data_IF_954635627031
#
_entry.id   IF_954635627031
#
_cell.length_a   1.000
_cell.length_b   1.000
_cell.length_c   1.000
_cell.angle_alpha   90.00
_cell.angle_beta   90.00
_cell.angle_gamma   90.00
#
_symmetry.space_group_name_H-M   'P 1'
#
loop_
_entity.id
_entity.type
_entity.pdbx_description
1 polymer ?
#
# COMPACT_ATOMS: atom_id res chain seq x y z
N UNK A 1 -59.45 7.43 21.39
CA UNK A 1 -59.43 7.30 19.50
C UNK A 1 -58.11 7.37 18.75
N UNK A 2 -57.48 6.72 18.19
CA UNK A 2 -55.75 6.85 18.20
C UNK A 2 -56.16 7.27 15.74
N UNK A 3 -55.35 7.91 15.83
CA UNK A 3 -55.36 8.44 14.33
C UNK A 3 -53.94 8.25 13.82
N UNK A 4 -53.06 7.06 13.21
CA UNK A 4 -53.00 6.94 11.68
C UNK A 4 -51.25 6.93 11.43
N UNK A 5 -50.53 6.01 12.04
CA UNK A 5 -49.14 6.02 11.43
C UNK A 5 -48.97 5.54 9.95
N UNK A 6 -48.17 6.48 9.72
CA UNK A 6 -47.81 6.07 8.23
C UNK A 6 -47.26 4.88 7.73
N UNK A 7 -47.84 3.58 6.91
CA UNK A 7 -47.31 2.69 6.37
C UNK A 7 -46.10 2.73 5.51
N UNK A 8 -44.64 2.43 5.39
CA UNK A 8 -43.64 2.23 4.57
C UNK A 8 -44.78 1.25 3.59
N UNK A 9 -44.01 1.33 2.08
CA UNK A 9 -44.35 0.09 1.26
C UNK A 9 -43.24 -0.99 1.51
N UNK A 10 -44.53 -2.11 1.85
CA UNK A 10 -43.15 -3.52 1.18
C UNK A 10 -43.17 -3.91 -0.35
N UNK A 11 -42.15 -4.67 -0.41
CA UNK A 11 -41.62 -4.81 -2.04
C UNK A 11 -42.01 -6.36 -1.91
N UNK A 12 -42.85 -6.75 -2.67
CA UNK A 12 -43.48 -7.96 -3.21
C UNK A 12 -43.10 -8.30 -4.06
N UNK A 13 -42.29 -9.44 -4.89
CA UNK A 13 -41.96 -9.91 -5.91
C UNK A 13 -43.40 -10.27 -6.66
N UNK A 14 -44.06 -10.47 -7.66
CA UNK A 14 -44.93 -11.03 -8.08
C UNK A 14 -44.68 -12.02 -9.05
N UNK A 15 -45.63 -13.14 -8.88
CA UNK A 15 -45.73 -14.20 -9.30
C UNK A 15 -45.81 -14.24 -10.81
N UNK A 16 -45.13 -14.66 -11.64
CA UNK A 16 -45.76 -14.41 -13.63
C UNK A 16 -45.17 -15.72 -13.38
N UNK A 17 -46.37 -16.58 -14.64
CA UNK A 17 -46.74 -17.59 -15.38
C UNK A 17 -46.01 -18.13 -16.23
N UNK A 18 -46.21 -19.52 -16.51
CA UNK A 18 -45.36 -20.33 -17.35
C UNK A 18 -46.45 -20.12 -18.69
N UNK A 19 -45.71 -19.75 -19.83
CA UNK A 19 -46.11 -20.55 -20.85
C UNK A 19 -44.76 -19.72 -22.04
N UNK A 20 -44.59 -20.08 -23.02
CA UNK A 20 -44.01 -19.99 -24.80
C UNK A 20 -42.50 -20.38 -24.17
N UNK A 21 -41.84 -21.65 -24.79
CA UNK A 21 -40.95 -21.76 -25.83
C UNK A 21 -41.03 -22.71 -26.73
N UNK A 22 -41.47 -21.98 -27.91
CA UNK A 22 -41.46 -22.66 -29.10
C UNK A 22 -40.33 -22.11 -30.08
N UNK A 23 -40.16 -22.88 -31.25
CA UNK A 23 -39.18 -22.69 -32.56
C UNK A 23 -37.95 -21.90 -31.75
N UNK A 24 -37.06 -22.98 -32.46
CA UNK A 24 -35.21 -22.87 -33.44
C UNK A 24 -35.33 -24.25 -33.78
N UNK A 25 -35.81 -24.91 -35.08
CA UNK A 25 -35.27 -25.83 -35.63
C UNK A 25 -34.33 -25.10 -36.98
N UNK A 26 -33.23 -25.11 -36.68
CA UNK A 26 -32.58 -25.92 -38.75
C UNK A 26 -31.22 -25.72 -38.32
N UNK A 27 -30.72 -27.04 -39.12
CA UNK A 27 -29.35 -26.60 -39.83
C UNK A 27 -28.15 -27.54 -38.84
N UNK A 28 -28.11 -29.09 -39.28
CA UNK A 28 -26.70 -29.66 -40.00
C UNK A 28 -27.31 -31.09 -40.08
N UNK A 29 -26.33 -31.57 -40.88
CA UNK A 29 -26.93 -32.65 -41.94
C UNK A 29 -26.63 -34.39 -41.51
N UNK A 30 -27.05 -35.02 -42.42
CA UNK A 30 -26.92 -36.45 -42.36
C UNK A 30 -25.68 -36.57 -43.00
N UNK A 31 -25.24 -38.15 -42.20
CA UNK A 31 -24.51 -38.79 -43.02
C UNK A 31 -24.56 -40.39 -41.79
N UNK A 32 -24.06 -41.38 -42.76
CA UNK A 32 -25.47 -42.76 -41.95
C UNK A 32 -24.85 -43.71 -41.34
N UNK A 33 -25.47 -44.64 -40.64
CA UNK A 33 -25.26 -45.55 -40.33
C UNK A 33 -24.62 -46.90 -41.05
N UNK A 34 -22.88 -47.23 -40.36
CA UNK A 34 -22.50 -48.63 -40.11
C UNK A 34 -21.53 -48.87 -38.82
N UNK A 35 -22.28 -49.12 -37.84
CA UNK A 35 -20.85 -50.30 -37.15
C UNK A 35 -21.72 -51.65 -36.30
N UNK A 36 -20.78 -52.51 -37.03
CA UNK A 36 -21.04 -53.78 -36.19
C UNK A 36 -20.86 -53.49 -34.33
N UNK A 37 -21.50 -54.64 -34.24
CA UNK A 37 -21.71 -54.92 -33.00
C UNK A 37 -20.44 -55.70 -32.12
N UNK A 38 -19.22 -54.88 -31.31
CA UNK A 38 -18.87 -55.17 -30.57
C UNK A 38 -19.09 -54.15 -28.83
N UNK A 39 -19.80 -54.55 -28.11
CA UNK A 39 -19.58 -54.45 -26.40
C UNK A 39 -18.55 -54.25 -26.62
N UNK A 40 -17.55 -53.45 -25.90
CA UNK A 40 -16.35 -52.86 -25.50
C UNK A 40 -16.58 -52.00 -24.20
N UNK A 41 -16.01 -52.54 -23.01
CA UNK A 41 -16.26 -52.03 -21.52
C UNK A 41 -15.59 -50.66 -21.01
N UNK A 42 -15.56 -50.04 -22.18
CA UNK A 42 -14.63 -48.63 -22.02
C UNK A 42 -16.26 -47.20 -21.36
N UNK A 43 -17.44 -47.77 -21.85
CA UNK A 43 -18.84 -47.30 -21.88
C UNK A 43 -19.23 -46.70 -20.30
N UNK A 44 -18.65 -48.10 -19.35
CA UNK A 44 -19.49 -47.63 -18.29
C UNK A 44 -18.41 -46.50 -17.53
N UNK A 45 -17.31 -47.02 -17.64
CA UNK A 45 -16.43 -45.35 -17.04
C UNK A 45 -16.61 -44.11 -17.08
N UNK A 46 -17.20 -43.54 -18.56
CA UNK A 46 -17.45 -42.41 -19.28
C UNK A 46 -18.83 -42.16 -19.00
N UNK A 47 -19.62 -43.14 -19.08
CA UNK A 47 -21.25 -42.59 -18.53
C UNK A 47 -21.46 -42.48 -16.65
N UNK A 48 -20.32 -43.05 -16.14
CA UNK A 48 -20.03 -42.64 -14.90
C UNK A 48 -19.26 -41.35 -14.73
N UNK A 49 -18.64 -41.29 -15.55
CA UNK A 49 -18.30 -39.44 -15.23
C UNK A 49 -19.20 -38.64 -16.02
N UNK A 50 -19.94 -38.88 -16.96
CA UNK A 50 -20.80 -37.92 -16.99
C UNK A 50 -22.19 -37.74 -15.82
N UNK A 51 -22.33 -38.84 -15.53
CA UNK A 51 -23.48 -38.75 -14.83
C UNK A 51 -23.27 -37.92 -13.32
N UNK A 52 -22.02 -37.78 -13.69
CA UNK A 52 -21.69 -36.87 -11.96
C UNK A 52 -21.79 -35.24 -11.92
N UNK A 53 -22.06 -34.99 -13.44
CA UNK A 53 -22.79 -33.30 -13.23
C UNK A 53 -24.08 -33.48 -13.23
N UNK A 54 -24.72 -34.04 -12.10
CA UNK A 54 -26.13 -33.81 -11.37
C UNK A 54 -25.59 -32.50 -10.40
N UNK A 55 -26.28 -31.54 -11.38
CA UNK A 55 -26.42 -30.07 -11.63
C UNK A 55 -26.39 -29.68 -9.57
N UNK A 56 -25.57 -29.12 -9.53
CA UNK A 56 -25.35 -28.38 -8.74
C UNK A 56 -26.27 -27.26 -8.49
N UNK A 57 -27.85 -27.47 -8.53
CA UNK A 57 -28.77 -26.31 -8.65
C UNK A 57 -28.50 -25.38 -7.47
N UNK A 58 -28.07 -24.31 -7.43
CA UNK A 58 -27.91 -23.18 -6.04
C UNK A 58 -29.34 -23.91 -5.32
N UNK A 59 -29.05 -24.13 -3.75
CA UNK A 59 -30.10 -24.62 -2.68
C UNK A 59 -30.66 -23.48 -2.50
N UNK A 60 -31.80 -23.31 -3.12
CA UNK A 60 -32.57 -21.91 -3.07
C UNK A 60 -32.89 -21.46 -1.50
N UNK A 61 -32.60 -19.93 -1.15
CA UNK A 61 -33.29 -19.47 -0.05
C UNK A 61 -32.67 -19.67 1.32
N UNK A 62 -32.56 -19.81 2.76
CA UNK A 62 -32.11 -19.42 4.03
C UNK A 62 -32.63 -20.82 4.56
N UNK A 63 -32.65 -22.12 3.62
CA UNK A 63 -33.05 -23.56 3.63
C UNK A 63 -32.40 -24.20 5.28
N UNK A 64 -31.37 -23.51 5.46
CA UNK A 64 -30.53 -23.95 6.85
C UNK A 64 -31.48 -23.71 7.77
N UNK A 65 -31.63 -22.21 7.91
CA UNK A 65 -32.23 -21.36 8.97
C UNK A 65 -33.84 -21.56 9.15
N UNK A 66 -34.64 -21.69 7.82
CA UNK A 66 -35.88 -22.81 7.51
C UNK A 66 -36.11 -24.16 7.78
N UNK A 67 -34.75 -24.76 7.64
CA UNK A 67 -35.15 -26.28 8.68
C UNK A 67 -34.54 -26.07 9.89
N UNK A 68 -34.09 -25.11 10.96
CA UNK A 68 -33.70 -25.59 12.28
C UNK A 68 -35.64 -24.65 12.75
N UNK A 69 -35.76 -23.83 12.18
CA UNK A 69 -37.54 -23.02 12.35
C UNK A 69 -38.21 -24.47 12.49
N UNK A 70 -38.42 -24.84 11.13
CA UNK A 70 -39.21 -26.18 11.36
C UNK A 70 -38.97 -27.32 11.91
N UNK A 71 -37.83 -27.74 12.37
CA UNK A 71 -37.15 -29.18 12.85
C UNK A 71 -36.73 -28.87 13.90
N UNK A 72 -36.22 -27.70 14.59
CA UNK A 72 -35.27 -26.97 15.55
C UNK A 72 -34.19 -28.00 15.36
N UNK A 73 -33.41 -27.45 16.15
CA UNK A 73 -31.57 -27.47 16.42
C UNK A 73 -31.68 -29.45 16.73
N UNK A 74 -30.55 -29.99 16.99
CA UNK A 74 -30.11 -31.26 17.44
C UNK A 74 -30.57 -30.87 19.11
N UNK A 75 -31.20 -32.03 19.57
CA UNK A 75 -31.27 -31.50 21.46
C UNK A 75 -30.44 -31.14 22.23
N UNK A 76 -29.20 -31.86 21.47
CA UNK A 76 -27.29 -31.79 22.52
C UNK A 76 -27.31 -30.66 21.97
N UNK A 77 -27.57 -29.50 21.31
CA UNK A 77 -27.09 -28.52 20.66
C UNK A 77 -26.31 -27.65 21.66
N UNK A 78 -27.48 -27.22 22.29
CA UNK A 78 -26.83 -26.28 23.51
C UNK A 78 -26.31 -26.96 24.40
N UNK A 79 -25.99 -27.44 25.13
CA UNK A 79 -25.14 -28.56 25.95
C UNK A 79 -24.13 -28.42 25.31
N UNK A 80 -23.94 -28.90 23.97
CA UNK A 80 -22.36 -29.36 23.71
C UNK A 80 -21.32 -27.46 23.23
N UNK A 81 -22.47 -26.57 23.28
CA UNK A 81 -22.66 -25.29 23.07
C UNK A 81 -21.70 -24.88 24.11
N UNK A 82 -22.49 -24.87 25.60
CA UNK A 82 -22.14 -24.31 26.43
C UNK A 82 -20.90 -25.45 27.13
N UNK A 83 -20.95 -26.57 26.97
CA UNK A 83 -19.96 -27.64 27.58
C UNK A 83 -18.41 -26.88 26.66
N UNK A 84 -18.59 -26.32 25.20
CA UNK A 84 -17.28 -26.26 24.81
C UNK A 84 -17.17 -24.63 25.18
N UNK A 85 -17.65 -23.89 25.02
CA UNK A 85 -17.71 -21.87 25.78
C UNK A 85 -16.47 -22.68 26.88
N UNK A 86 -17.02 -22.98 27.97
CA UNK A 86 -16.75 -23.60 29.04
C UNK A 86 -15.03 -24.05 29.47
N UNK A 87 -14.97 -24.79 27.95
CA UNK A 87 -14.11 -25.34 28.11
C UNK A 87 -12.58 -24.48 27.39
N UNK A 88 -13.12 -23.45 26.73
CA UNK A 88 -12.26 -22.51 25.43
C UNK A 88 -11.07 -21.72 26.39
N UNK A 89 -11.61 -21.55 28.01
CA UNK A 89 -10.49 -21.13 28.74
C UNK A 89 -9.35 -21.81 29.34
N UNK A 90 -9.37 -23.17 29.69
CA UNK A 90 -8.33 -24.04 29.68
C UNK A 90 -8.03 -24.67 28.38
N UNK A 91 -8.90 -24.79 26.86
CA UNK A 91 -7.96 -25.47 25.88
C UNK A 91 -7.15 -24.05 25.48
N UNK A 92 -7.30 -22.71 25.13
CA UNK A 92 -6.63 -21.61 25.16
C UNK A 92 -5.55 -21.66 25.54
N UNK A 93 -5.59 -21.82 27.28
CA UNK A 93 -3.85 -21.47 28.09
C UNK A 93 -3.25 -23.03 27.74
N UNK A 94 -4.02 -24.51 27.67
CA UNK A 94 -3.19 -25.58 27.38
C UNK A 94 -2.47 -25.24 26.22
N UNK A 95 -3.29 -24.83 24.99
CA UNK A 95 -2.57 -24.54 24.07
C UNK A 95 -1.43 -23.11 24.20
N UNK A 96 -1.32 -22.56 24.33
CA UNK A 96 -0.53 -21.18 24.54
C UNK A 96 0.71 -22.10 25.08
N UNK A 97 0.47 -22.95 25.96
CA UNK A 97 1.78 -23.45 26.72
C UNK A 97 2.60 -24.27 25.97
N UNK A 98 1.74 -25.11 25.10
CA UNK A 98 2.47 -26.22 24.31
C UNK A 98 2.64 -25.94 22.90
N UNK A 99 2.09 -24.31 22.20
CA UNK A 99 2.52 -23.78 20.75
C UNK A 99 3.96 -23.72 20.71
N UNK A 100 4.35 -24.30 20.04
CA UNK A 100 6.01 -23.49 19.53
C UNK A 100 6.39 -22.45 18.18
N UNK A 101 7.11 -22.30 18.75
CA UNK A 101 7.73 -21.65 17.04
C UNK A 101 6.69 -20.44 16.54
N UNK A 102 6.78 -20.80 15.21
CA UNK A 102 5.78 -19.43 14.26
C UNK A 102 4.14 -19.35 14.95
N UNK A 103 3.62 -20.60 15.15
CA UNK A 103 2.24 -20.93 15.58
C UNK A 103 2.40 -20.29 17.20
N UNK A 104 3.18 -19.94 17.65
CA UNK A 104 3.56 -19.50 19.77
C UNK A 104 3.28 -17.96 19.05
N UNK A 105 4.37 -17.47 18.37
CA UNK A 105 4.33 -15.94 17.93
C UNK A 105 3.14 -15.53 17.48
N UNK A 106 2.21 -16.07 16.39
CA UNK A 106 1.14 -15.78 15.88
C UNK A 106 -0.07 -16.29 17.03
N UNK A 107 -0.50 -16.56 17.96
CA UNK A 107 -0.86 -17.25 18.73
C UNK A 107 -0.92 -15.50 19.93
N UNK A 108 0.27 -15.29 20.27
CA UNK A 108 0.47 -14.45 21.35
C UNK A 108 0.24 -12.85 20.44
N UNK A 109 0.43 -12.69 19.52
CA UNK A 109 0.18 -11.81 18.41
C UNK A 109 -1.50 -11.60 18.61
N UNK A 110 -1.86 -12.24 18.04
CA UNK A 110 -3.44 -12.71 18.43
C UNK A 110 -4.12 -12.31 19.35
N UNK A 111 -3.45 -12.96 20.57
CA UNK A 111 -3.69 -12.65 21.83
C UNK A 111 -3.85 -11.07 22.22
N UNK A 112 -2.10 -10.80 22.07
CA UNK A 112 -2.21 -9.22 22.01
C UNK A 112 -2.67 -8.07 21.74
N UNK A 113 -3.44 -8.38 20.20
CA UNK A 113 -4.34 -7.72 19.81
C UNK A 113 -6.24 -8.14 19.77
N UNK A 114 -6.29 -8.68 20.28
CA UNK A 114 -7.69 -9.26 21.34
C UNK A 114 -7.46 -8.32 22.87
N UNK A 115 -6.97 -8.37 23.68
CA UNK A 115 -6.47 -7.47 24.35
C UNK A 115 -6.17 -6.19 24.66
N UNK A 116 -5.79 -5.47 23.54
CA UNK A 116 -5.78 -4.22 23.07
C UNK A 116 -7.51 -3.38 22.66
N UNK A 117 -7.99 -4.74 21.78
CA UNK A 117 -9.15 -3.98 20.97
C UNK A 117 -10.15 -3.86 22.59
N UNK A 118 -10.36 -5.00 23.54
CA UNK A 118 -10.90 -5.08 24.43
C UNK A 118 -10.00 -4.12 25.45
N UNK A 119 -9.19 -3.69 25.76
CA UNK A 119 -9.17 -2.56 26.64
C UNK A 119 -10.08 -1.20 26.40
N UNK A 120 -9.41 -1.02 24.49
CA UNK A 120 -10.25 0.00 23.84
C UNK A 120 -11.37 0.18 24.04
N UNK A 121 -12.49 -1.17 24.05
CA UNK A 121 -14.21 -1.17 24.18
C UNK A 121 -14.49 -1.06 25.12
N UNK A 122 -13.39 -1.03 26.36
CA UNK A 122 -14.15 -1.18 27.92
C UNK A 122 -13.59 0.80 28.06
N UNK A 123 -13.16 0.87 27.97
CA UNK A 123 -11.75 2.76 27.81
C UNK A 123 -13.40 3.60 27.38
N UNK A 124 -13.76 3.05 25.80
CA UNK A 124 -14.64 3.75 25.24
C UNK A 124 -16.04 4.20 26.36
N UNK A 125 -16.38 2.39 26.68
CA UNK A 125 -17.75 2.39 27.33
C UNK A 125 -17.89 3.16 28.62
N UNK A 126 -16.76 3.45 29.56
CA UNK A 126 -16.40 4.08 30.57
C UNK A 126 -16.46 5.92 30.59
N UNK A 127 -15.56 6.10 28.89
CA UNK A 127 -15.78 7.17 29.11
C UNK A 127 -16.93 7.83 28.32
N UNK A 128 -17.96 7.17 27.88
CA UNK A 128 -19.33 7.22 27.17
C UNK A 128 -20.14 7.66 28.51
N UNK A 129 -19.91 6.58 29.76
CA UNK A 129 -20.66 7.19 30.93
C UNK A 129 -20.18 8.38 31.78
N UNK A 130 -18.86 8.57 32.13
CA UNK A 130 -18.41 9.53 32.31
C UNK A 130 -18.77 11.15 31.44
N UNK A 131 -19.66 11.83 31.89
CA UNK A 131 -19.52 13.14 30.96
C UNK A 131 -18.55 13.76 31.24
N UNK A 132 -17.57 13.88 30.35
CA UNK A 132 -16.38 14.69 30.47
C UNK A 132 -17.52 16.22 30.36
N UNK A 133 -16.73 17.13 31.71
CA UNK A 133 -17.18 18.51 31.05
C UNK A 133 -16.56 18.86 29.69
N UNK A 134 -17.24 18.98 28.48
CA UNK A 134 -16.45 19.28 27.40
C UNK A 134 -15.40 20.29 27.98
N UNK A 135 -14.04 19.89 27.67
CA UNK A 135 -12.90 21.28 27.46
C UNK A 135 -13.17 22.35 26.60
N UNK A 136 -14.61 22.60 26.39
CA UNK A 136 -15.41 23.58 25.46
C UNK A 136 -14.85 24.61 26.79
N UNK A 137 -13.98 24.83 27.83
CA UNK A 137 -13.83 26.09 28.54
C UNK A 137 -12.38 26.23 27.16
N UNK A 138 -12.72 26.99 26.38
CA UNK A 138 -12.10 27.82 25.68
C UNK A 138 -11.19 28.42 26.39
N UNK A 139 -9.92 28.39 26.49
CA UNK A 139 -9.09 28.95 27.20
C UNK A 139 -9.08 30.29 27.22
N UNK A 140 -8.81 31.53 27.83
CA UNK A 140 -9.49 32.51 27.84
C UNK A 140 -8.91 33.42 26.76
N UNK A 141 -9.44 33.00 25.05
CA UNK A 141 -8.39 33.53 23.76
C UNK A 141 -8.64 32.52 23.12
N UNK A 142 -10.11 32.58 22.47
CA UNK A 142 -10.49 31.92 21.55
C UNK A 142 -9.87 32.84 19.95
N UNK A 143 -9.31 31.27 19.29
CA UNK A 143 -8.26 31.62 18.18
C UNK A 143 -9.50 31.45 17.30
N UNK A 144 -9.61 32.36 16.04
CA UNK A 144 -10.38 31.85 14.82
C UNK A 144 -9.86 30.49 14.39
N UNK A 145 -10.19 30.04 13.49
CA UNK A 145 -10.62 28.44 13.31
C UNK A 145 -9.17 27.95 12.45
N UNK A 146 -8.83 29.40 11.93
CA UNK A 146 -7.33 29.05 10.81
C UNK A 146 -6.49 29.13 11.76
N UNK A 147 -6.56 29.29 13.09
CA UNK A 147 -4.97 29.64 13.93
C UNK A 147 -5.43 28.43 14.85
N UNK A 148 -5.92 27.84 14.77
CA UNK A 148 -6.28 26.57 16.00
C UNK A 148 -4.77 25.39 15.96
N UNK A 149 -4.46 25.33 14.44
CA UNK A 149 -3.38 24.74 14.31
C UNK A 149 -2.02 24.97 14.66
N UNK A 150 -2.25 26.17 14.96
CA UNK A 150 -0.75 27.08 15.28
C UNK A 150 -0.35 27.05 16.36
N UNK A 151 -0.25 26.33 17.23
CA UNK A 151 0.16 26.82 18.72
C UNK A 151 1.19 27.70 18.39
N UNK A 152 1.03 28.99 19.76
CA UNK A 152 2.13 29.75 19.21
C UNK A 152 2.76 29.67 20.69
N UNK A 153 4.12 29.15 21.06
CA UNK A 153 4.35 29.40 22.32
C UNK A 153 4.25 31.00 23.00
N UNK A 154 3.60 31.13 24.28
CA UNK A 154 3.82 32.71 24.60
C UNK A 154 4.64 32.53 26.02
N UNK A 155 5.77 31.99 26.22
CA UNK A 155 6.91 32.56 27.46
C UNK A 155 7.34 33.49 26.46
N UNK A 156 7.66 34.74 27.50
CA UNK A 156 9.05 35.96 27.28
C UNK A 156 10.15 35.68 28.03
N UNK A 157 10.66 34.13 28.10
CA UNK A 157 12.08 33.77 28.09
C UNK A 157 12.19 32.97 26.88
N UNK A 158 10.88 32.40 26.72
CA UNK A 158 10.85 31.32 25.16
C UNK A 158 11.04 32.58 23.75
N UNK A 159 10.99 33.98 23.88
CA UNK A 159 11.57 35.07 23.08
C UNK A 159 12.72 35.04 22.49
N UNK A 160 13.79 35.21 24.14
CA UNK A 160 14.84 35.06 23.36
C UNK A 160 15.62 34.17 22.98
N UNK A 161 15.39 32.95 23.35
CA UNK A 161 15.77 31.29 22.94
C UNK A 161 15.07 31.27 21.90
N UNK A 162 13.97 31.75 21.10
CA UNK A 162 13.37 31.84 19.85
C UNK A 162 14.16 33.07 18.98
N UNK A 163 14.75 33.88 19.49
CA UNK A 163 15.69 34.70 18.69
C UNK A 163 16.78 33.69 17.84
N UNK A 164 17.25 33.06 19.08
CA UNK A 164 18.57 32.05 19.04
C UNK A 164 18.32 30.90 17.85
N UNK A 165 16.59 30.79 18.34
CA UNK A 165 16.37 29.54 17.58
C UNK A 165 15.84 29.61 16.00
N UNK A 166 15.42 30.92 15.71
CA UNK A 166 14.94 31.72 14.54
C UNK A 166 16.72 32.17 13.78
N UNK A 167 17.50 32.27 14.29
CA UNK A 167 18.76 32.06 13.78
C UNK A 167 19.35 30.87 13.23
N UNK A 168 19.21 29.79 14.19
CA UNK A 168 19.16 28.30 13.86
C UNK A 168 18.39 27.42 12.96
N UNK A 169 16.78 28.11 12.75
CA UNK A 169 16.05 27.71 11.93
C UNK A 169 15.92 28.42 10.66
N UNK A 170 16.82 29.46 10.13
CA UNK A 170 16.98 30.05 8.95
C UNK A 170 17.96 29.49 8.09
N UNK A 171 18.83 28.66 9.25
CA UNK A 171 19.81 27.97 8.49
C UNK A 171 18.92 26.32 8.17
N UNK A 172 18.34 25.78 9.09
CA UNK A 172 17.81 24.75 9.01
C UNK A 172 16.20 24.69 8.18
N UNK A 173 16.12 25.97 7.73
CA UNK A 173 14.79 26.19 6.80
C UNK A 173 15.13 25.48 4.97
N UNK A 174 16.21 25.74 5.21
CA UNK A 174 16.94 25.09 4.03
C UNK A 174 17.69 24.16 4.10
N UNK A 175 17.69 23.27 4.87
CA UNK A 175 17.58 22.07 5.46
C UNK A 175 17.26 20.97 4.35
N UNK A 176 17.89 20.32 3.78
CA UNK A 176 17.43 19.18 3.20
C UNK A 176 16.96 18.03 4.36
N UNK A 177 15.41 17.20 4.33
CA UNK A 177 14.99 16.37 5.25
C UNK A 177 16.22 15.78 5.56
N UNK A 178 16.92 15.01 5.46
CA UNK A 178 18.32 13.89 5.35
C UNK A 178 19.00 15.30 4.92
N UNK A 179 20.07 15.51 5.70
CA UNK A 179 21.52 16.18 5.57
C UNK A 179 22.74 15.27 5.48
N UNK A 180 22.75 14.25 6.26
CA UNK A 180 23.66 13.57 6.31
C UNK A 180 22.98 11.54 6.11
N UNK A 181 24.15 11.18 5.35
CA UNK A 181 23.47 10.08 4.57
C UNK A 181 24.64 8.96 4.49
N UNK A 182 24.44 7.88 5.62
CA UNK A 182 25.37 6.95 4.96
C UNK A 182 25.87 7.01 3.62
N UNK A 183 27.33 6.74 3.73
CA UNK A 183 28.50 6.91 2.56
C UNK A 183 28.71 5.31 2.49
N UNK A 184 28.17 5.07 1.06
CA UNK A 184 28.53 3.73 0.46
C UNK A 184 29.66 3.76 -0.55
N UNK A 185 30.12 2.37 0.04
CA UNK A 185 31.38 2.10 -1.01
C UNK A 185 31.22 1.77 -2.25
N UNK A 186 32.24 2.18 -2.48
CA UNK A 186 32.12 1.72 -4.81
C UNK A 186 31.91 0.43 -4.97
N UNK A 187 32.55 -0.43 -4.02
CA UNK A 187 32.19 -1.81 -4.49
C UNK A 187 30.29 -2.31 -3.77
N UNK A 188 30.14 -1.99 -3.29
CA UNK A 188 28.78 -1.81 -2.94
C UNK A 188 27.95 -1.60 -4.14
N UNK A 189 28.41 -0.57 -4.94
CA UNK A 189 27.62 0.41 -6.43
C UNK A 189 28.13 -0.26 -7.15
N UNK A 190 29.01 -1.15 -7.63
CA UNK A 190 29.83 -1.53 -9.09
C UNK A 190 30.11 -2.71 -8.76
N UNK A 191 29.42 -3.48 -9.09
CA UNK A 191 29.55 -4.66 -9.52
C UNK A 191 30.81 -5.07 -10.74
N UNK A 192 31.64 -6.11 -10.59
CA UNK A 192 32.52 -6.09 -11.69
C UNK A 192 31.94 -7.24 -12.50
N UNK A 193 32.33 -6.60 -13.83
CA UNK A 193 31.79 -7.39 -14.82
C UNK A 193 33.20 -8.22 -15.77
N UNK A 194 33.13 -9.29 -15.66
CA UNK A 194 34.19 -10.04 -16.95
C UNK A 194 34.29 -10.86 -18.09
N UNK A 195 34.58 -10.30 -18.66
CA UNK A 195 34.44 -10.76 -20.60
C UNK A 195 35.69 -11.49 -20.81
N UNK A 196 35.15 -12.03 -22.50
CA UNK A 196 36.13 -12.72 -22.91
C UNK A 196 35.89 -14.64 -22.88
N UNK A 197 36.22 -15.46 -23.50
CA UNK A 197 35.94 -16.85 -23.16
C UNK A 197 36.84 -17.32 -22.03
N UNK A 198 37.75 -16.70 -21.55
CA UNK A 198 38.48 -17.06 -20.41
C UNK A 198 38.56 -16.15 -19.24
N UNK A 199 37.30 -15.01 -19.79
CA UNK A 199 36.69 -14.24 -18.59
C UNK A 199 37.98 -13.68 -17.52
N UNK A 200 39.47 -12.96 -18.37
CA UNK A 200 39.92 -12.65 -17.39
C UNK A 200 40.07 -10.95 -17.85
N UNK A 201 39.45 -10.37 -18.89
CA UNK A 201 39.14 -8.85 -18.85
C UNK A 201 38.00 -8.48 -17.59
N UNK A 202 38.64 -7.71 -16.68
CA UNK A 202 37.33 -7.02 -15.84
C UNK A 202 37.10 -5.59 -15.74
N UNK A 203 37.08 -4.99 -16.66
CA UNK A 203 37.19 -3.15 -17.26
C UNK A 203 36.02 -2.69 -17.21
N UNK A 204 34.78 -3.70 -17.16
CA UNK A 204 33.68 -3.33 -17.01
C UNK A 204 32.86 -3.63 -15.62
N UNK A 205 32.16 -2.20 -15.23
CA UNK A 205 31.02 -2.03 -13.96
C UNK A 205 29.88 -2.51 -14.42
N UNK A 206 28.83 -3.25 -13.41
CA UNK A 206 27.48 -2.89 -13.26
C UNK A 206 27.15 -2.26 -12.39
N UNK A 207 25.85 -1.19 -12.69
CA UNK A 207 25.63 -0.37 -11.25
C UNK A 207 24.34 -1.33 -10.32
N UNK A 208 24.17 -1.54 -9.76
CA UNK A 208 23.35 -2.33 -8.67
C UNK A 208 22.09 -1.79 -7.95
N UNK A 209 23.00 -0.37 -8.35
CA UNK A 209 21.79 0.42 -7.10
C UNK A 209 20.99 0.98 -8.44
N UNK A 210 19.30 1.50 -7.40
CA UNK A 210 18.46 2.33 -8.58
C UNK A 210 19.16 3.42 -9.51
N UNK A 211 18.42 3.36 -10.90
CA UNK A 211 18.89 4.15 -11.90
C UNK A 211 18.00 4.95 -12.31
N UNK A 212 18.47 6.58 -12.80
CA UNK A 212 17.43 7.27 -13.24
C UNK A 212 17.96 7.42 -14.75
N UNK A 213 17.26 7.25 -16.29
CA UNK A 213 17.76 7.69 -17.29
C UNK A 213 16.04 8.48 -17.80
N UNK A 214 17.51 9.54 -18.54
CA UNK A 214 16.52 10.25 -19.28
C UNK A 214 15.62 9.92 -20.78
N UNK A 215 15.27 10.69 -21.20
CA UNK A 215 14.12 9.69 -21.79
C UNK A 215 14.76 9.43 -23.49
N UNK A 216 15.76 10.34 -23.35
CA UNK A 216 16.54 9.98 -25.12
C UNK A 216 17.71 8.80 -24.75
N UNK A 217 17.89 8.08 -24.13
CA UNK A 217 18.79 7.07 -23.79
C UNK A 217 18.94 6.16 -24.27
N UNK A 218 19.86 6.19 -25.68
CA UNK A 218 20.46 5.05 -26.53
C UNK A 218 21.15 4.35 -25.74
N UNK A 219 21.77 3.17 -25.45
CA UNK A 219 22.87 2.38 -25.05
C UNK A 219 24.37 2.89 -25.90
N UNK A 220 25.25 3.04 -25.48
CA UNK A 220 26.31 3.12 -26.35
C UNK A 220 26.93 1.53 -27.40
N UNK A 221 27.74 1.34 -27.88
CA UNK A 221 27.96 0.18 -28.27
C UNK A 221 28.96 -0.93 -27.45
N UNK A 222 28.47 -1.95 -27.14
CA UNK A 222 29.23 -2.80 -26.31
C UNK A 222 30.34 -2.83 -26.08
N UNK A 223 31.44 -2.20 -26.57
CA UNK A 223 32.76 -2.46 -26.96
C UNK A 223 33.07 -0.86 -26.13
N UNK A 224 32.35 0.20 -25.87
CA UNK A 224 32.90 1.56 -25.83
C UNK A 224 32.02 1.63 -24.18
N UNK A 225 30.92 0.87 -23.96
CA UNK A 225 30.20 0.55 -22.59
C UNK A 225 31.08 0.58 -21.47
N UNK A 226 31.48 1.10 -21.15
CA UNK A 226 32.29 0.86 -19.07
C UNK A 226 31.50 0.41 -18.11
N UNK A 227 30.43 1.25 -17.86
CA UNK A 227 29.30 1.25 -17.09
C UNK A 227 28.00 0.96 -17.38
N UNK A 228 27.55 0.18 -16.99
CA UNK A 228 26.32 -0.57 -17.70
C UNK A 228 25.39 -0.20 -16.31
N UNK A 229 24.37 0.42 -16.81
CA UNK A 229 22.93 0.28 -15.98
C UNK A 229 21.76 -0.33 -16.42
N UNK A 230 21.48 -1.42 -16.01
CA UNK A 230 20.92 -2.57 -16.20
C UNK A 230 18.82 -2.06 -16.26
N UNK A 231 18.25 -2.98 -17.38
CA UNK A 231 17.24 -1.89 -17.41
C UNK A 231 15.77 -1.83 -16.29
N UNK A 232 15.90 -3.32 -15.58
CA UNK A 232 15.41 -3.37 -14.54
C UNK A 232 15.74 -2.87 -13.34
N UNK A 233 16.60 -1.70 -13.79
CA UNK A 233 16.87 -1.02 -12.22
C UNK A 233 16.56 0.36 -12.68
N UNK A 234 16.10 0.65 -13.95
CA UNK A 234 15.76 2.18 -14.61
C UNK A 234 14.51 2.45 -14.05
N UNK A 235 14.32 3.68 -13.18
CA UNK A 235 12.63 3.88 -12.70
C UNK A 235 12.38 5.68 -13.28
N UNK A 236 11.58 5.36 -13.52
CA UNK A 236 10.76 6.48 -14.54
C UNK A 236 10.10 7.54 -13.45
N UNK A 237 9.49 7.31 -12.40
CA UNK A 237 8.53 7.78 -11.49
C UNK A 237 8.89 7.27 -10.47
N UNK A 238 8.37 8.37 -9.77
CA UNK A 238 8.77 8.42 -7.66
C UNK A 238 7.55 8.17 -7.53
N UNK A 239 7.72 7.93 -5.88
CA UNK A 239 6.16 7.87 -5.15
C UNK A 239 6.41 9.19 -4.24
N UNK A 240 6.20 10.34 -4.11
CA UNK A 240 6.77 11.60 -3.61
C UNK A 240 5.63 12.35 -2.69
N UNK A 241 5.74 12.10 -1.76
CA UNK A 241 4.76 13.02 -0.67
C UNK A 241 5.20 14.33 -0.14
N UNK A 242 3.92 14.96 -0.28
CA UNK A 242 3.86 16.48 0.32
C UNK A 242 3.89 16.24 1.76
N UNK A 243 4.97 17.44 2.61
CA UNK A 243 4.85 17.28 3.66
C UNK A 243 3.28 18.05 4.62
N UNK A 244 2.90 19.08 3.52
CA UNK A 244 1.85 19.89 4.11
C UNK A 244 0.38 19.56 4.25
N UNK A 245 0.68 18.49 2.85
CA UNK A 245 -0.98 18.11 2.45
C UNK A 245 -0.68 16.78 2.83
N UNK A 246 0.10 15.96 3.62
CA UNK A 246 -0.02 14.88 3.71
C UNK A 246 -0.43 13.70 3.06
N UNK A 247 -0.40 14.17 1.19
CA UNK A 247 -0.91 13.39 0.62
C UNK A 247 0.55 12.88 -0.22
N UNK A 248 0.50 11.41 -0.82
CA UNK A 248 1.45 10.68 -2.00
C UNK A 248 0.80 10.99 -2.97
N UNK A 249 2.08 11.18 -4.21
CA UNK A 249 1.63 11.23 -5.76
C UNK A 249 2.64 10.58 -6.40
N UNK A 250 2.16 9.77 -7.40
CA UNK A 250 3.06 8.66 -8.60
C UNK A 250 3.63 9.98 -9.41
N UNK A 251 4.62 10.76 -9.43
CA UNK A 251 5.22 11.66 -10.06
C UNK A 251 6.02 11.68 -10.85
N UNK A 252 6.35 11.59 -12.09
CA UNK A 252 7.77 11.43 -13.13
C UNK A 252 9.01 12.27 -12.62
N UNK A 253 9.76 11.76 -12.92
CA UNK A 253 11.16 11.83 -12.73
C UNK A 253 11.81 12.51 -13.65
N UNK A 254 12.12 13.79 -13.57
CA UNK A 254 12.48 14.56 -14.96
C UNK A 254 14.39 14.44 -14.83
N UNK A 255 14.91 14.60 -13.39
CA UNK A 255 16.03 14.36 -13.60
C UNK A 255 16.72 14.41 -12.21
N UNK A 256 17.99 13.57 -12.26
CA UNK A 256 18.83 13.65 -10.53
C UNK A 256 19.46 14.96 -10.56
N UNK A 257 19.41 15.37 -9.73
CA UNK A 257 20.39 17.10 -9.47
C UNK A 257 21.56 16.73 -8.59
N UNK A 258 21.46 15.79 -8.08
CA UNK A 258 22.74 15.85 -6.67
C UNK A 258 22.59 14.38 -5.83
N UNK A 259 23.41 13.89 -6.02
CA UNK A 259 23.85 12.31 -5.01
C UNK A 259 25.08 12.85 -4.18
N UNK A 260 24.40 12.71 -2.75
CA UNK A 260 25.10 13.28 -1.44
C UNK A 260 26.58 12.33 -1.22
N UNK A 261 26.92 11.57 -2.05
CA UNK A 261 28.20 10.56 -1.96
C UNK A 261 29.16 11.26 -2.90
N UNK A 262 29.01 11.07 -4.06
CA UNK A 262 29.99 12.06 -5.30
C UNK A 262 29.06 12.62 -6.56
N UNK A 263 29.75 13.50 -7.18
CA UNK A 263 29.33 13.57 -8.30
C UNK A 263 29.26 13.17 -9.74
N UNK A 264 30.05 11.94 -9.10
CA UNK A 264 30.33 10.89 -10.60
C UNK A 264 29.02 10.24 -10.75
N UNK A 265 28.29 9.98 -9.33
CA UNK A 265 26.78 9.37 -9.79
C UNK A 265 25.69 9.91 -10.07
N UNK A 266 25.21 10.97 -9.64
CA UNK A 266 24.58 12.15 -9.93
C UNK A 266 24.90 12.05 -11.58
N UNK A 267 25.87 12.31 -12.45
CA UNK A 267 26.00 11.97 -13.78
C UNK A 267 25.29 10.59 -14.41
N UNK A 268 25.67 9.39 -13.50
CA UNK A 268 24.85 8.40 -13.81
C UNK A 268 23.52 8.13 -14.11
N UNK A 269 23.27 9.07 -12.51
CA UNK A 269 21.83 9.00 -12.87
C UNK A 269 21.43 8.20 -11.18
N UNK A 270 22.37 7.51 -10.51
CA UNK A 270 22.06 6.78 -9.31
C UNK A 270 21.15 7.45 -8.31
N UNK A 271 20.27 6.56 -7.82
CA UNK A 271 19.22 6.99 -7.09
C UNK A 271 19.34 6.62 -5.51
N UNK A 272 20.09 7.09 -4.90
CA UNK A 272 20.56 6.35 -3.27
C UNK A 272 19.77 7.04 -2.23
N UNK A 273 19.43 6.69 -1.26
CA UNK A 273 18.92 7.50 -0.28
C UNK A 273 19.91 8.61 0.27
N UNK A 274 19.02 9.59 0.30
CA UNK A 274 18.82 11.24 -0.11
C UNK A 274 19.79 11.68 -1.16
N UNK A 275 19.37 11.16 -2.50
CA UNK A 275 19.75 11.76 -3.35
C UNK A 275 18.79 13.03 -3.90
N UNK A 276 18.70 13.77 -4.13
CA UNK A 276 17.82 15.10 -4.75
C UNK A 276 17.35 15.11 -6.04
N UNK A 277 16.07 14.58 -6.39
CA UNK A 277 15.53 14.40 -8.00
C UNK A 277 14.67 15.38 -8.13
N UNK A 278 14.29 16.12 -9.29
CA UNK A 278 13.69 16.79 -9.94
C UNK A 278 12.14 16.30 -10.42
N UNK A 279 11.65 16.35 -10.09
CA UNK A 279 10.03 15.49 -10.15
C UNK A 279 9.06 16.42 -10.45
N UNK A 280 7.80 16.46 -11.94
CA UNK A 280 6.85 16.62 -12.87
C UNK A 280 6.18 17.22 -11.56
N UNK A 281 5.54 18.00 -11.05
CA UNK A 281 4.55 18.45 -10.31
C UNK A 281 3.32 19.09 -10.94
N UNK A 282 3.45 19.05 -12.32
CA UNK A 282 1.97 19.50 -13.30
C UNK A 282 1.16 19.45 -12.21
N UNK A 283 1.10 17.83 -11.95
CA UNK A 283 -0.30 17.26 -11.37
C UNK A 283 -0.87 18.16 -10.18
N UNK A 284 0.03 18.61 -9.37
CA UNK A 284 0.08 19.19 -8.02
C UNK A 284 -0.85 20.33 -8.51
N UNK A 285 -1.09 21.46 -9.25
CA UNK A 285 -1.17 22.45 -9.82
C UNK A 285 -0.74 23.69 -9.52
N UNK A 286 0.75 23.49 -8.85
CA UNK A 286 1.76 24.39 -8.06
C UNK A 286 1.68 25.61 -8.54
N UNK A 287 0.92 26.88 -8.45
CA UNK A 287 1.11 28.30 -8.56
C UNK A 287 2.25 29.26 -8.50
N UNK A 288 3.23 30.04 -8.83
CA UNK A 288 3.76 30.87 -8.18
C UNK A 288 3.05 31.88 -8.17
N UNK A 289 3.22 33.07 -7.49
CA UNK A 289 2.94 34.50 -6.96
C UNK A 289 2.46 35.04 -8.19
N UNK A 290 3.18 35.43 -9.40
CA UNK A 290 3.11 35.29 -11.08
C UNK A 290 2.68 34.92 -11.98
N UNK A 291 1.40 33.93 -11.63
CA UNK A 291 0.25 32.71 -12.39
C UNK A 291 1.04 31.89 -12.95
N UNK A 292 2.72 31.94 -13.15
CA UNK A 292 3.07 30.72 -14.05
C UNK A 292 3.16 29.47 -13.38
N UNK A 293 2.80 28.52 -14.14
CA UNK A 293 2.45 27.18 -13.34
C UNK A 293 3.76 26.47 -12.94
N UNK A 294 3.95 25.52 -11.84
CA UNK A 294 5.40 25.00 -11.84
C UNK A 294 5.52 23.81 -12.08
N UNK A 295 6.20 23.62 -13.35
CA UNK A 295 6.04 22.47 -13.77
C UNK A 295 7.49 21.06 -12.98
N UNK A 296 8.17 21.86 -12.51
CA UNK A 296 9.31 20.74 -12.10
C UNK A 296 9.32 21.58 -10.51
N UNK A 297 9.69 20.04 -9.79
CA UNK A 297 10.22 20.68 -8.08
C UNK A 297 11.28 19.52 -7.68
N UNK A 298 12.24 19.94 -6.73
CA UNK A 298 13.01 19.16 -5.97
C UNK A 298 12.21 18.21 -5.33
N UNK A 299 12.91 17.08 -5.28
CA UNK A 299 12.44 15.94 -4.22
C UNK A 299 13.47 15.25 -3.39
N UNK A 300 13.14 15.31 -2.13
CA UNK A 300 14.35 14.22 -1.77
C UNK A 300 13.83 12.54 -1.30
N UNK A 301 15.04 11.32 -1.73
CA UNK A 301 14.62 10.37 -1.75
C UNK A 301 14.95 9.83 -0.19
N UNK A 302 13.95 8.99 0.09
CA UNK A 302 14.09 8.91 2.20
C UNK A 302 14.34 7.52 2.09
N UNK A 303 13.92 6.56 1.12
CA UNK A 303 14.10 5.14 1.57
C UNK A 303 15.73 4.29 0.89
N UNK A 304 15.63 3.26 0.63
CA UNK A 304 16.61 2.42 -0.24
C UNK A 304 15.94 1.97 -0.73
N UNK A 305 15.96 2.27 -2.38
CA UNK A 305 15.18 2.05 -3.28
C UNK A 305 15.49 0.45 -3.84
N UNK A 306 17.09 0.03 -4.24
CA UNK A 306 17.57 -1.42 -3.60
C UNK A 306 16.99 -2.39 -3.07
N UNK A 307 16.37 -2.22 -1.82
CA UNK A 307 15.41 -3.30 -1.29
C UNK A 307 14.26 -3.52 -1.41
N UNK A 308 13.54 -2.20 -1.96
CA UNK A 308 12.23 -2.37 -1.47
C UNK A 308 11.43 -2.29 -3.28
N UNK A 309 12.13 -2.03 -4.02
CA UNK A 309 11.90 -1.69 -5.81
C UNK A 309 11.17 -0.39 -6.08
N UNK A 310 10.90 0.52 -4.90
CA UNK A 310 10.24 1.64 -5.12
C UNK A 310 10.94 2.84 -4.86
N UNK A 311 10.76 4.11 -5.42
CA UNK A 311 11.38 5.02 -4.88
C UNK A 311 10.37 6.21 -4.09
N UNK A 312 10.48 6.10 -2.73
CA UNK A 312 9.67 7.24 -1.47
C UNK A 312 10.75 8.32 -1.85
N UNK A 313 9.99 9.21 -2.03
CA UNK A 313 10.41 10.67 -2.01
C UNK A 313 9.40 11.90 -1.10
N UNK A 314 10.25 13.39 -0.34
CA UNK A 314 9.67 13.90 -0.03
C UNK A 314 10.00 15.19 -0.68
N UNK A 315 8.92 15.77 -0.93
CA UNK A 315 8.79 17.14 -1.77
C UNK A 315 10.05 18.33 -1.05
N UNK A 316 10.51 19.22 -1.34
CA UNK A 316 11.15 20.02 -0.84
C UNK A 316 10.33 21.49 -0.90
N UNK A 317 9.64 21.91 -0.40
CA UNK A 317 8.59 22.75 -0.74
C UNK A 317 9.37 23.85 -0.34
N UNK A 318 10.44 24.52 0.39
CA UNK A 318 10.85 25.35 0.86
C UNK A 318 11.61 26.12 0.76
N UNK A 319 12.38 24.56 -0.47
CA UNK A 319 14.01 24.76 -1.08
C UNK A 319 14.21 25.51 -2.20
N UNK A 320 14.45 26.49 -2.64
CA UNK A 320 14.40 27.91 -3.90
C UNK A 320 15.40 27.33 -4.43
N UNK A 321 15.19 27.28 -5.50
CA UNK A 321 16.44 26.99 -6.75
C UNK A 321 17.54 27.51 -6.86
N UNK A 322 17.76 28.54 -5.85
CA UNK A 322 19.15 29.50 -5.99
C UNK A 322 19.70 29.05 -4.84
N UNK A 323 19.95 27.94 -4.49
CA UNK A 323 20.06 27.90 -3.05
C UNK A 323 21.68 26.88 -3.72
N UNK A 324 20.97 25.59 -4.25
CA UNK A 324 21.64 24.43 -4.75
C UNK A 324 22.94 24.47 -5.54
N UNK A 325 23.02 25.95 -5.91
CA UNK A 325 24.48 26.24 -6.15
C UNK A 325 25.64 27.04 -5.26
N UNK A 326 24.77 26.69 -3.81
CA UNK A 326 25.33 27.44 -2.67
C UNK A 326 25.65 25.84 -1.37
N UNK A 327 25.07 25.05 -1.98
CA UNK A 327 25.75 23.85 -0.81
C UNK A 327 26.90 23.59 -1.11
N UNK A 328 27.99 24.19 0.36
CA UNK A 328 29.00 23.75 0.83
C UNK A 328 29.05 21.72 0.29
N UNK A 329 30.30 21.84 -0.59
CA UNK A 329 30.76 20.35 -0.67
C UNK A 329 31.63 19.88 0.46
N UNK A 330 30.35 19.23 1.63
CA UNK A 330 31.51 18.86 2.52
C UNK A 330 32.07 17.86 1.97
N UNK A 331 33.59 17.94 1.90
CA UNK A 331 34.58 16.99 2.39
C UNK A 331 34.55 16.30 3.36
#
# INVERSE_FOLDING_TARGET
MPSTRDLEPGYSPQILDHWELEALFLVLPCFPLNWDATQDKTSFHLKWMENRIVEELPVQNEYIEEHIKRHGRRLDHFERKRKKEAREAHRSSAYAQKAFGIKAKLLHAKRHAEKVQLKKTLKAHDERNVKQTDSSTVPDGALPTYLLDREGQKDAKALSSAIKQKRKDKAAKYSVPLPKVRGIAEDEMFKVMKTGKSKSKAWKRMVTKATFVGEGFTRKPVKMERFIRPMALRYKKANVTHPDLKATFQLQILGVKKNPQSPMYTQLGVMTKGTVIEVNVSELGMVTTGGKVVFGKYAQITNNPENDGCINAVLLVYFDTSVLGRLPSYG
#
